data_IF_239881746254
#
_entry.id   IF_239881746254
#
_cell.length_a   1.000
_cell.length_b   1.000
_cell.length_c   1.000
_cell.angle_alpha   90.00
_cell.angle_beta   90.00
_cell.angle_gamma   90.00
#
_symmetry.space_group_name_H-M   'P 1'
#
loop_
_entity.id
_entity.type
_entity.pdbx_description
1 polymer ?
#
# COMPACT_ATOMS: atom_id res chain seq x y z
N UNK A 1 -15.81 3.95 7.28
CA UNK A 1 -15.04 3.83 8.69
C UNK A 1 -14.72 4.82 8.89
N UNK A 2 -14.70 5.41 10.79
CA UNK A 2 -13.96 6.85 11.36
C UNK A 2 -12.66 6.09 11.65
N UNK A 3 -11.99 7.09 11.74
CA UNK A 3 -10.58 6.86 11.94
C UNK A 3 -10.68 7.76 13.44
N UNK A 4 -10.29 7.10 14.53
CA UNK A 4 -10.32 7.52 16.05
C UNK A 4 -9.06 7.53 16.35
N UNK A 5 -7.98 8.55 16.33
CA UNK A 5 -6.17 8.36 17.01
C UNK A 5 -5.96 7.53 16.17
N UNK A 6 -5.07 6.46 16.81
CA UNK A 6 -4.72 5.29 16.44
C UNK A 6 -5.46 3.68 15.76
N UNK A 7 -7.20 4.15 16.22
CA UNK A 7 -7.85 2.98 15.65
C UNK A 7 -8.57 2.89 14.25
N UNK A 8 -8.89 2.66 13.38
CA UNK A 8 -9.99 2.52 12.65
C UNK A 8 -11.18 1.76 12.92
N UNK A 9 -12.38 2.39 13.05
CA UNK A 9 -13.47 1.71 12.98
C UNK A 9 -14.37 1.14 11.58
N UNK A 10 -14.25 0.09 11.76
CA UNK A 10 -15.34 -0.48 10.08
C UNK A 10 -16.45 -0.86 10.48
N UNK A 11 -17.46 -0.38 9.86
CA UNK A 11 -18.77 -0.65 9.99
C UNK A 11 -19.23 -1.97 8.94
N UNK A 12 -19.19 -3.17 10.17
CA UNK A 12 -19.79 -4.04 8.88
C UNK A 12 -18.88 -5.76 9.87
N UNK A 13 -19.24 -6.74 9.41
CA UNK A 13 -18.60 -7.98 9.07
C UNK A 13 -17.59 -8.23 9.01
N UNK A 14 -16.43 -8.01 9.26
CA UNK A 14 -15.46 -8.71 8.70
C UNK A 14 -14.31 -9.57 10.10
N UNK A 15 -13.56 -10.52 9.50
CA UNK A 15 -13.17 -11.17 9.99
C UNK A 15 -12.00 -11.26 10.00
N UNK A 16 -10.89 -11.63 10.71
CA UNK A 16 -9.51 -11.29 11.21
C UNK A 16 -8.86 -11.74 9.88
N UNK A 17 -9.30 -12.41 8.96
CA UNK A 17 -8.75 -13.07 8.05
C UNK A 17 -8.67 -12.37 6.55
N UNK A 18 -9.79 -11.24 6.74
CA UNK A 18 -10.19 -11.07 5.43
C UNK A 18 -9.23 -10.00 5.54
N UNK A 19 -9.30 -9.07 6.83
CA UNK A 19 -8.49 -8.02 7.03
C UNK A 19 -6.92 -8.13 6.94
N UNK A 20 -6.54 -9.54 7.23
CA UNK A 20 -5.37 -9.91 7.29
C UNK A 20 -4.37 -9.85 5.71
N UNK A 21 -5.74 -10.37 5.15
CA UNK A 21 -5.23 -10.95 3.51
C UNK A 21 -5.34 -9.21 2.52
N UNK A 22 -6.14 -8.33 2.91
CA UNK A 22 -6.34 -7.15 2.32
C UNK A 22 -4.85 -6.38 2.65
N UNK A 23 -4.39 -6.28 3.92
CA UNK A 23 -3.32 -5.58 4.13
C UNK A 23 -2.22 -6.35 3.80
N UNK A 24 -1.93 -7.73 3.50
CA UNK A 24 -0.97 -8.58 3.12
C UNK A 24 -0.66 -7.87 1.11
N UNK A 25 -1.76 -7.85 0.95
CA UNK A 25 -1.77 -7.34 -0.69
C UNK A 25 -1.61 -6.14 -0.53
N UNK A 26 -1.87 -5.11 0.26
CA UNK A 26 -1.80 -3.37 0.13
C UNK A 26 -0.14 -4.00 0.46
N UNK A 27 0.46 -4.47 1.46
CA UNK A 27 2.13 -4.20 1.79
C UNK A 27 2.67 -5.03 0.11
N UNK A 28 2.02 -6.23 -0.27
CA UNK A 28 2.87 -6.73 -1.28
C UNK A 28 2.82 -5.86 -2.77
N UNK A 29 1.80 -5.07 -3.23
CA UNK A 29 1.48 -4.29 -4.21
C UNK A 29 2.35 -2.66 -3.80
N UNK A 30 1.93 -1.94 -2.93
CA UNK A 30 2.41 -0.92 -2.48
C UNK A 30 3.56 -0.46 -1.64
N UNK A 31 4.14 -1.67 -0.99
CA UNK A 31 5.53 -1.13 -0.16
C UNK A 31 6.57 -1.96 -0.73
N UNK A 32 5.87 -3.42 -1.06
CA UNK A 32 7.08 -3.82 -1.89
C UNK A 32 7.58 -4.00 -3.02
N UNK A 33 8.81 -3.57 -3.43
CA UNK A 33 9.80 -3.28 -4.81
C UNK A 33 9.60 -4.72 -5.58
N UNK A 34 8.86 -4.91 -6.63
CA UNK A 34 8.86 -5.94 -7.39
C UNK A 34 10.54 -6.23 -7.92
N UNK A 35 11.24 -5.44 -7.74
CA UNK A 35 12.78 -5.64 -8.56
C UNK A 35 13.36 -6.33 -7.24
N UNK A 36 13.37 -5.51 -6.16
CA UNK A 36 14.28 -5.90 -5.39
C UNK A 36 13.84 -6.23 -3.84
N UNK A 37 12.81 -6.70 -4.45
CA UNK A 37 11.97 -7.73 -2.72
C UNK A 37 12.27 -6.62 -1.68
N UNK A 38 12.65 -4.68 -2.01
CA UNK A 38 12.63 -4.60 -0.33
C UNK A 38 11.55 -3.36 -0.07
N UNK A 39 11.04 -3.30 1.08
CA UNK A 39 10.26 -2.42 1.61
C UNK A 39 10.60 -0.42 1.29
N UNK A 40 11.89 -0.87 0.83
CA UNK A 40 12.63 0.45 0.63
C UNK A 40 11.61 1.71 -0.26
N UNK A 41 10.49 1.82 -0.21
CA UNK A 41 9.68 2.26 -1.74
C UNK A 41 9.02 3.68 -0.98
N UNK A 42 8.58 4.66 -2.06
CA UNK A 42 7.77 5.76 -1.63
C UNK A 42 6.58 6.20 -2.80
N UNK A 43 5.71 6.52 -2.25
CA UNK A 43 4.24 6.82 -3.57
C UNK A 43 4.63 8.26 -3.53
N UNK A 44 5.04 7.96 -4.96
CA UNK A 44 5.18 9.80 -5.51
C UNK A 44 3.94 9.73 -6.44
N UNK A 45 3.17 11.31 -6.10
CA UNK A 45 1.92 11.27 -7.12
C UNK A 45 2.68 12.42 -8.19
N UNK A 46 2.50 12.41 -9.60
CA UNK A 46 2.95 12.65 -10.48
C UNK A 46 1.65 12.96 -11.64
N UNK A 47 1.45 14.18 -11.69
CA UNK A 47 0.21 14.86 -12.54
C UNK A 47 -1.11 13.80 -11.88
N UNK A 48 -1.53 12.93 -12.62
CA UNK A 48 -2.80 12.37 -12.52
C UNK A 48 -2.68 10.91 -12.13
N UNK A 49 -1.25 10.36 -12.05
CA UNK A 49 -0.76 9.32 -11.57
C UNK A 49 -0.17 8.76 -10.35
N UNK A 50 -0.29 7.93 -9.35
CA UNK A 50 0.30 7.33 -8.78
C UNK A 50 1.60 6.59 -9.35
N UNK A 51 3.05 7.02 -8.45
CA UNK A 51 4.11 6.04 -9.36
C UNK A 51 4.85 5.27 -7.48
N UNK A 52 4.83 4.25 -7.21
CA UNK A 52 5.83 3.49 -6.63
C UNK A 52 7.19 3.30 -6.88
N UNK A 53 8.40 4.80 -6.05
CA UNK A 53 9.20 4.75 -6.72
C UNK A 53 10.41 4.21 -5.24
N UNK A 54 11.18 3.18 -5.98
CA UNK A 54 12.09 2.29 -5.06
C UNK A 54 13.72 3.01 -4.88
N UNK A 55 13.97 3.09 -3.67
CA UNK A 55 14.92 4.02 -3.37
C UNK A 55 16.12 3.62 -3.55
N UNK A 56 16.23 2.11 -3.06
CA UNK A 56 16.94 1.58 -3.53
C UNK A 56 17.68 0.72 -4.58
N UNK A 57 16.79 0.73 -5.27
CA UNK A 57 16.84 -0.37 -6.71
C UNK A 57 16.79 1.25 -8.09
N UNK A 58 15.72 2.09 -7.38
CA UNK A 58 15.47 3.37 -8.61
C UNK A 58 14.22 3.03 -9.73
N UNK A 59 13.94 1.93 -9.51
CA UNK A 59 12.48 1.46 -9.85
C UNK A 59 11.18 1.96 -9.80
N UNK A 60 10.50 3.12 -10.81
CA UNK A 60 9.73 3.65 -10.89
C UNK A 60 7.80 2.78 -11.88
N UNK A 61 7.45 2.06 -10.89
CA UNK A 61 6.43 1.08 -10.90
C UNK A 61 4.91 2.34 -10.91
N UNK A 62 4.27 2.09 -11.72
CA UNK A 62 2.61 3.16 -11.92
C UNK A 62 1.95 2.27 -11.30
N UNK A 63 1.43 2.74 -10.03
CA UNK A 63 -0.06 2.45 -8.94
C UNK A 63 -1.10 3.05 -9.54
N UNK A 64 -2.05 1.69 -9.53
CA UNK A 64 -3.37 2.58 -9.48
C UNK A 64 -3.53 3.02 -8.48
N UNK A 65 -4.62 3.99 -8.00
CA UNK A 65 -4.89 4.63 -6.90
C UNK A 65 -6.06 3.87 -5.96
N UNK A 66 -6.28 3.03 -4.94
CA UNK A 66 -6.96 3.11 -4.45
C UNK A 66 -8.00 4.13 -3.86
#
# INVERSE_FOLDING_TARGET
GIVEGSNAIFNGKFTEELVNEIVERYIDSYVICPVCTRPDTEIVKSDHAYYLQCSACGARTAIRPV
#
